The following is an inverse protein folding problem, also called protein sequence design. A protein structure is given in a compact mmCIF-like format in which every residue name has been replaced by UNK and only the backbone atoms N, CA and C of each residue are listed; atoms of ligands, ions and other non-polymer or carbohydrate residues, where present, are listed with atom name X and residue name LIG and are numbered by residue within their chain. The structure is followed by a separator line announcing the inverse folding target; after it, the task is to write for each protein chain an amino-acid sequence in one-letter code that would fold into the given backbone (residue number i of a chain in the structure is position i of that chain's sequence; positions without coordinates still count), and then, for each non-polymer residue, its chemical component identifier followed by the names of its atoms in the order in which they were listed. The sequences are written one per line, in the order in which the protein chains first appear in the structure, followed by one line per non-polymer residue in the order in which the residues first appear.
data_IF_682089864785
#
_entry.id   IF_682089864785
#
_cell.length_a   1.000
_cell.length_b   1.000
_cell.length_c   1.000
_cell.angle_alpha   90.00
_cell.angle_beta   90.00
_cell.angle_gamma   90.00
#
_symmetry.space_group_name_H-M   'P 1'
#
loop_
_entity.id
_entity.type
_entity.pdbx_description
1 polymer ?
#
# COMPACT_ATOMS: atom_id res chain seq x y z
N UNK A 1 14.21 1.73 -18.95
CA UNK A 1 13.55 0.82 -19.38
C UNK A 1 13.33 1.32 -20.97
N UNK A 2 13.55 0.53 -22.05
CA UNK A 2 12.87 0.61 -23.13
C UNK A 2 11.61 -0.10 -23.61
N UNK A 3 10.53 0.27 -23.45
CA UNK A 3 9.08 -0.91 -24.06
C UNK A 3 8.82 -0.11 -25.39
N UNK A 4 9.23 -1.26 -26.75
CA UNK A 4 8.48 -1.23 -27.88
C UNK A 4 7.43 -1.38 -27.77
N UNK A 5 6.56 -1.86 -26.99
CA UNK A 5 5.22 -2.15 -27.17
C UNK A 5 4.20 -1.42 -26.58
N UNK A 6 4.56 -1.31 -25.05
CA UNK A 6 3.52 -1.46 -24.19
C UNK A 6 3.12 0.14 -23.95
N UNK A 7 1.70 0.26 -24.19
CA UNK A 7 1.09 1.37 -24.14
C UNK A 7 0.75 2.35 -22.94
N UNK A 8 0.59 1.41 -21.91
CA UNK A 8 -0.52 1.92 -20.84
C UNK A 8 0.79 0.75 -20.29
N UNK A 9 0.81 1.34 -18.30
CA UNK A 9 1.34 0.61 -17.61
C UNK A 9 0.43 1.09 -16.37
N UNK A 10 -0.22 0.76 -15.32
CA UNK A 10 -1.01 1.35 -14.12
C UNK A 10 -0.88 0.60 -13.00
N UNK A 11 -0.76 1.79 -11.79
CA UNK A 11 -0.30 0.66 -10.71
C UNK A 11 -1.64 1.77 -9.51
N UNK A 12 -2.74 0.42 -9.72
CA UNK A 12 -3.80 0.51 -8.78
C UNK A 12 -3.80 -0.05 -7.72
N UNK A 13 -3.34 -1.32 -7.38
CA UNK A 13 -4.17 -2.23 -5.97
C UNK A 13 -2.70 -2.22 -5.61
N UNK A 14 -1.94 -2.22 -4.60
CA UNK A 14 -1.13 -3.03 -3.94
C UNK A 14 -1.08 -3.85 -2.84
N UNK A 15 -0.60 -4.76 -2.19
CA UNK A 15 -0.93 -5.54 -1.58
C UNK A 15 -0.12 -5.37 -0.56
N UNK A 16 0.30 -5.67 1.25
CA UNK A 16 1.41 -5.76 1.51
C UNK A 16 1.61 -7.03 2.60
N UNK A 17 1.92 -7.78 3.19
CA UNK A 17 1.90 -8.30 4.54
C UNK A 17 2.68 -7.57 5.41
N UNK A 18 2.09 -7.54 6.62
CA UNK A 18 2.54 -6.50 8.21
C UNK A 18 2.29 -7.67 8.80
N UNK A 19 3.97 -7.93 9.65
CA UNK A 19 3.98 -9.24 10.63
C UNK A 19 4.88 -8.03 11.75
N UNK A 20 4.87 -8.59 12.91
CA UNK A 20 5.00 -8.16 13.75
C UNK A 20 6.21 -9.48 14.49
N UNK A 21 5.77 -10.71 13.92
CA UNK A 21 6.92 -11.72 14.34
C UNK A 21 5.84 -12.41 14.73
N UNK A 22 4.55 -12.37 15.43
CA UNK A 22 3.60 -13.48 15.88
C UNK A 22 2.53 -13.21 15.07
N UNK A 23 1.62 -12.21 14.75
CA UNK A 23 0.79 -11.82 14.23
C UNK A 23 0.97 -11.17 12.72
N UNK A 24 0.05 -11.39 11.39
CA UNK A 24 0.36 -10.76 10.71
C UNK A 24 -1.16 -10.46 10.37
N UNK A 25 -1.05 -9.16 9.11
CA UNK A 25 -2.55 -8.80 8.80
C UNK A 25 -1.58 -8.62 7.15
N UNK A 26 -3.13 -8.21 6.79
CA UNK A 26 -2.72 -8.01 5.08
C UNK A 26 -3.12 -6.52 4.77
N UNK A 27 -2.44 -5.95 4.46
CA UNK A 27 -2.63 -4.18 4.08
C UNK A 27 -2.97 -4.14 2.74
N UNK A 28 -4.29 -4.15 2.00
CA UNK A 28 -4.31 -3.53 0.73
C UNK A 28 -4.72 -1.83 0.64
N UNK A 29 -3.69 -1.31 -0.71
CA UNK A 29 -3.69 -0.13 -0.75
C UNK A 29 -4.53 -0.20 -2.23
N UNK A 30 -5.33 0.84 -2.38
CA UNK A 30 -6.16 1.07 -3.41
C UNK A 30 -6.03 2.21 -3.66
N UNK A 31 -5.04 2.81 -4.71
CA UNK A 31 -4.53 4.10 -4.75
C UNK A 31 -5.32 4.66 -5.72
N UNK A 32 -6.04 4.10 -6.30
CA UNK A 32 -6.98 4.98 -8.00
C UNK A 32 -8.32 5.74 -6.83
N UNK A 33 -8.34 4.86 -6.16
CA UNK A 33 -9.68 5.55 -5.14
C UNK A 33 -8.98 6.08 -3.57
N UNK A 34 -8.10 6.02 -3.71
CA UNK A 34 -7.64 6.98 -2.19
C UNK A 34 -7.78 6.23 -0.69
N UNK A 35 -7.66 4.22 -0.93
CA UNK A 35 -8.47 3.86 0.72
C UNK A 35 -7.16 2.75 0.60
N UNK A 36 -7.30 2.57 1.56
CA UNK A 36 -6.83 1.06 1.95
C UNK A 36 -8.02 0.24 2.82
N UNK A 37 -7.59 -0.99 2.86
CA UNK A 37 -8.43 -2.05 4.06
C UNK A 37 -7.16 -3.02 4.17
N UNK A 38 -7.37 -3.32 5.70
CA UNK A 38 -6.73 -4.24 6.61
C UNK A 38 -7.39 -5.77 7.13
N UNK A 39 -7.20 -6.34 6.52
CA UNK A 39 -7.28 -7.77 6.49
C UNK A 39 -6.67 -8.31 7.50
N UNK A 40 -7.62 -9.40 7.90
CA UNK A 40 -6.68 -10.43 8.94
C UNK A 40 -7.76 -11.55 9.31
N UNK A 41 -6.85 -12.74 9.56
CA UNK A 41 -7.11 -14.18 9.13
C UNK A 41 -7.80 -14.52 10.85
N UNK A 42 -9.00 -13.80 11.56
CA UNK A 42 -9.79 -14.02 12.44
C UNK A 42 -8.99 -14.30 14.14
N UNK A 43 -7.80 -13.99 14.19
CA UNK A 43 -7.35 -13.86 15.25
C UNK A 43 -7.42 -12.33 15.24
N UNK A 44 -7.57 -12.15 17.05
CA UNK A 44 -7.46 -10.77 17.57
C UNK A 44 -6.20 -10.13 16.96
N UNK A 45 -6.28 -9.03 16.20
CA UNK A 45 -4.99 -8.22 16.06
C UNK A 45 -4.79 -7.44 16.86
N UNK A 46 -3.56 -7.41 17.92
CA UNK A 46 -3.10 -5.99 18.35
C UNK A 46 -3.26 -4.72 17.53
N UNK A 47 -4.01 -3.88 18.77
CA UNK A 47 -4.21 -2.41 18.23
C UNK A 47 -3.33 -1.81 17.60
N UNK A 48 -1.99 -2.07 18.11
CA UNK A 48 -0.41 -1.27 17.35
C UNK A 48 -0.41 -1.64 16.53
N UNK A 49 -0.73 -2.73 16.23
CA UNK A 49 -0.21 -3.20 14.57
C UNK A 49 -0.50 -2.72 13.91
N UNK A 50 -2.43 -2.50 14.23
CA UNK A 50 -3.56 -1.98 13.23
C UNK A 50 -2.93 -0.36 13.30
N UNK A 51 -2.70 0.47 14.30
CA UNK A 51 -2.36 1.42 13.66
C UNK A 51 -1.04 2.17 13.45
N UNK A 52 -0.20 1.10 13.62
CA UNK A 52 1.42 1.31 12.32
C UNK A 52 0.95 0.76 10.96
N UNK A 53 0.25 -0.42 10.76
CA UNK A 53 -0.54 -0.66 8.88
C UNK A 53 -1.43 0.66 8.68
N UNK A 54 -2.12 1.18 9.26
CA UNK A 54 -2.83 2.38 9.13
C UNK A 54 -1.86 3.27 8.64
N UNK A 55 -0.77 3.95 9.64
CA UNK A 55 0.04 4.92 9.36
C UNK A 55 1.06 4.28 7.82
N UNK A 56 1.63 3.52 7.80
CA UNK A 56 2.21 3.04 6.51
C UNK A 56 0.64 3.10 5.53
N UNK A 57 0.11 2.43 5.66
CA UNK A 57 -1.09 2.79 4.51
C UNK A 57 -1.35 4.44 3.81
N UNK A 58 -1.59 5.08 5.20
CA UNK A 58 -1.75 6.89 5.16
C UNK A 58 -0.36 7.07 3.98
N UNK A 59 0.62 7.00 4.91
CA UNK A 59 1.88 7.56 4.01
C UNK A 59 2.19 6.76 2.69
N UNK A 60 1.60 5.98 2.16
CA UNK A 60 2.04 5.42 0.67
C UNK A 60 0.80 6.05 0.12
N UNK A 61 -0.14 5.95 0.52
CA UNK A 61 -1.10 7.30 -0.41
C UNK A 61 -1.08 8.36 -0.60
N UNK A 62 -0.29 9.01 0.51
CA UNK A 62 0.35 10.36 0.46
C UNK A 62 1.36 10.18 -0.76
N UNK A 63 2.04 9.20 -0.97
CA UNK A 63 3.54 9.26 -1.59
C UNK A 63 3.08 9.02 -2.91
N UNK A 64 2.23 8.16 -3.21
CA UNK A 64 1.72 8.42 -5.06
C UNK A 64 1.02 9.50 -5.54
N UNK A 65 0.59 10.71 -4.37
CA UNK A 65 0.43 12.04 -4.75
C UNK A 65 1.47 12.64 -5.05
N UNK A 66 2.54 12.52 -3.89
CA UNK A 66 3.66 13.58 -3.55
C UNK A 66 4.86 12.75 -4.88
N UNK A 67 4.95 12.02 -5.31
CA UNK A 67 5.67 11.02 -6.68
C UNK A 67 4.72 11.29 -7.73
N UNK A 68 4.48 12.39 -7.90
CA UNK A 68 4.66 12.58 -9.48
C UNK A 68 6.22 12.17 -10.23
N UNK A 69 6.48 11.40 -10.80
CA UNK A 69 7.45 10.73 -11.12
C UNK A 69 8.46 11.67 -12.29
N UNK A 70 8.03 12.57 -12.53
CA UNK A 70 7.76 13.95 -13.47
C UNK A 70 8.71 14.84 -13.39
N UNK A 71 9.56 15.10 -12.50
CA UNK A 71 10.43 16.35 -11.84
C UNK A 71 11.53 15.85 -11.13
N UNK A 72 12.93 15.03 -11.21
CA UNK A 72 13.78 15.31 -10.90
C UNK A 72 14.46 16.08 -11.70
N UNK A 73 14.92 17.40 -11.88
CA UNK A 73 16.13 18.21 -12.94
C UNK A 73 17.10 17.36 -12.47
#
# INVERSE_FOLDING_TARGET
MKTTYIKSFEFDNAQYLVSDGETSLVLKVNYKNNKYEIEHNGKSVPAYLKKEASAIAEDLLERKHGVNFAERE
#
